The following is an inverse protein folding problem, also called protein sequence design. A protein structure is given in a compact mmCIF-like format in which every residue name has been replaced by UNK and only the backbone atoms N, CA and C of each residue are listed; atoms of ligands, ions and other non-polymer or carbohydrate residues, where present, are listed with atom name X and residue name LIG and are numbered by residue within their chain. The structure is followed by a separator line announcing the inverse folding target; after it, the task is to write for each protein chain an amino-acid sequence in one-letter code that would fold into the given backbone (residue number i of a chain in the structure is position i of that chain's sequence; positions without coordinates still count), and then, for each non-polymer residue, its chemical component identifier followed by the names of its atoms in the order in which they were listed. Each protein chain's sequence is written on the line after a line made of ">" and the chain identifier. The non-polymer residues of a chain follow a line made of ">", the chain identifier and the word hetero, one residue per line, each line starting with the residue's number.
data_IF_788674227814
#
_entry.id   IF_788674227814
#
_cell.length_a   1.000
_cell.length_b   1.000
_cell.length_c   1.000
_cell.angle_alpha   90.00
_cell.angle_beta   90.00
_cell.angle_gamma   90.00
#
_symmetry.space_group_name_H-M   'P 1'
#
loop_
_entity.id
_entity.type
_entity.pdbx_description
1 polymer ?
#
# COMPACT_ATOMS: atom_id res chain seq x y z
N UNK A 1 5.99 3.96 -21.16
CA UNK A 1 7.87 4.36 -20.66
C UNK A 1 8.60 5.86 -20.43
N UNK A 2 7.66 6.64 -20.00
CA UNK A 2 7.84 8.65 -20.38
C UNK A 2 7.64 9.14 -19.09
N UNK A 3 7.53 7.68 -17.91
CA UNK A 3 6.95 8.68 -16.35
C UNK A 3 7.94 8.04 -15.47
N UNK A 4 9.02 8.15 -15.83
CA UNK A 4 10.04 7.69 -14.45
C UNK A 4 10.77 9.22 -14.56
N UNK A 5 11.10 9.86 -13.32
CA UNK A 5 11.69 11.58 -13.01
C UNK A 5 13.21 11.06 -13.84
N UNK A 6 13.47 11.41 -14.57
CA UNK A 6 15.40 11.30 -15.26
C UNK A 6 16.03 10.94 -14.50
N UNK A 7 15.95 11.49 -13.00
CA UNK A 7 17.09 11.33 -11.95
C UNK A 7 16.94 9.92 -11.83
N UNK A 8 15.71 9.32 -11.42
CA UNK A 8 15.46 7.50 -10.97
C UNK A 8 15.89 6.76 -12.23
N UNK A 9 15.57 7.14 -13.44
CA UNK A 9 15.84 6.72 -14.57
C UNK A 9 17.37 6.20 -14.53
N UNK A 10 17.90 7.55 -14.72
CA UNK A 10 19.80 7.33 -14.53
C UNK A 10 20.22 7.13 -13.46
N UNK A 11 19.40 6.92 -12.47
CA UNK A 11 20.33 6.28 -11.20
C UNK A 11 20.19 4.65 -11.29
N UNK A 12 19.04 4.13 -11.86
CA UNK A 12 18.68 2.62 -12.42
C UNK A 12 18.83 1.79 -13.39
N UNK A 13 19.25 3.01 -14.52
CA UNK A 13 20.35 1.80 -15.62
C UNK A 13 21.82 2.23 -15.11
N UNK A 14 22.32 3.32 -14.90
CA UNK A 14 23.98 3.61 -14.40
C UNK A 14 24.33 3.44 -13.33
N UNK A 15 23.69 3.43 -11.85
CA UNK A 15 24.21 3.51 -10.25
C UNK A 15 23.62 1.67 -10.23
N UNK A 16 22.28 1.20 -10.23
CA UNK A 16 22.04 0.39 -9.35
C UNK A 16 22.40 -0.61 -10.37
N UNK A 17 22.39 -0.85 -11.65
CA UNK A 17 22.95 -2.24 -12.38
C UNK A 17 24.45 -2.40 -11.93
N UNK A 18 25.26 -1.68 -11.43
CA UNK A 18 26.64 -1.82 -11.23
C UNK A 18 27.04 -1.81 -9.82
N UNK A 19 26.22 -1.89 -9.16
CA UNK A 19 26.22 -1.47 -7.71
C UNK A 19 26.62 -3.25 -6.68
N UNK A 20 28.11 -2.91 -6.66
CA UNK A 20 28.00 -4.41 -5.87
C UNK A 20 27.07 -4.11 -4.62
N UNK A 21 26.12 -4.68 -4.63
CA UNK A 21 25.20 -5.40 -3.50
C UNK A 21 25.81 -6.32 -2.27
N UNK A 22 26.21 -5.44 -1.17
CA UNK A 22 26.67 -6.15 0.04
C UNK A 22 25.99 -7.44 0.49
N UNK A 23 26.30 -8.76 1.50
CA UNK A 23 26.09 -9.44 1.47
C UNK A 23 24.93 -9.37 2.74
N UNK A 24 23.89 -9.67 2.76
CA UNK A 24 22.59 -9.85 3.84
C UNK A 24 23.11 -9.89 5.26
N UNK A 25 23.31 -9.52 5.87
CA UNK A 25 23.65 -9.92 7.58
C UNK A 25 22.46 -11.76 7.82
N UNK A 26 23.00 -12.25 8.19
CA UNK A 26 22.77 -13.33 8.54
C UNK A 26 21.50 -13.89 9.65
N UNK A 27 21.38 -12.50 9.59
CA UNK A 27 20.02 -12.76 11.10
C UNK A 27 18.39 -12.11 9.73
N UNK A 28 18.34 -11.79 8.68
CA UNK A 28 18.17 -11.42 7.66
C UNK A 28 17.68 -12.51 6.56
N UNK A 29 17.04 -13.66 7.40
CA UNK A 29 16.49 -14.75 7.00
C UNK A 29 15.20 -14.89 6.67
N UNK A 30 14.70 -15.27 5.87
CA UNK A 30 13.04 -16.14 5.21
C UNK A 30 12.75 -17.77 5.60
N UNK A 31 11.94 -17.70 6.31
CA UNK A 31 11.12 -19.38 6.09
C UNK A 31 10.73 -19.61 4.93
N UNK A 32 10.81 -20.98 4.11
CA UNK A 32 10.25 -20.67 2.53
C UNK A 32 8.40 -20.86 3.06
N UNK A 33 7.93 -20.54 1.75
CA UNK A 33 6.60 -20.26 1.45
C UNK A 33 5.53 -21.39 2.02
N UNK A 34 5.14 -21.84 3.01
CA UNK A 34 4.91 -23.03 3.01
C UNK A 34 3.00 -23.39 3.99
N UNK A 35 2.53 -24.16 3.39
CA UNK A 35 0.85 -23.73 4.33
C UNK A 35 -0.10 -24.36 3.44
N UNK A 36 -1.45 -24.32 4.07
CA UNK A 36 -2.66 -24.84 2.93
C UNK A 36 -2.89 -23.33 2.97
N UNK A 37 -3.53 -22.58 3.48
CA UNK A 37 -3.93 -21.33 3.89
C UNK A 37 -2.97 -20.21 2.85
N UNK A 38 -1.73 -20.40 2.61
CA UNK A 38 -0.54 -19.87 1.52
C UNK A 38 -1.62 -19.82 0.26
N UNK A 39 -1.57 -21.24 -0.37
CA UNK A 39 -1.86 -21.82 -1.50
C UNK A 39 -3.40 -21.12 -1.99
N UNK A 40 -4.41 -21.55 -0.84
CA UNK A 40 -5.81 -20.63 -1.23
C UNK A 40 -5.86 -19.29 -1.65
N UNK A 41 -4.92 -18.67 -0.43
CA UNK A 41 -5.54 -17.03 -0.95
C UNK A 41 -4.78 -16.74 -2.48
N UNK A 42 -3.32 -17.63 -2.34
CA UNK A 42 -2.71 -17.65 -3.97
C UNK A 42 -3.46 -17.60 -4.64
N UNK A 43 -4.55 -18.51 -5.02
CA UNK A 43 -5.60 -18.81 -6.02
C UNK A 43 -6.36 -18.21 -5.97
N UNK A 44 -7.43 -17.75 -4.85
CA UNK A 44 -8.29 -16.73 -4.90
C UNK A 44 -7.58 -15.12 -5.27
N UNK A 45 -6.17 -14.76 -4.94
CA UNK A 45 -6.15 -13.46 -5.79
C UNK A 45 -5.99 -13.45 -7.37
N UNK A 46 -5.65 -14.62 -8.02
CA UNK A 46 -5.88 -15.04 -9.24
C UNK A 46 -7.28 -14.93 -9.74
N UNK A 47 -8.26 -15.72 -9.05
CA UNK A 47 -9.21 -15.91 -9.85
C UNK A 47 -10.02 -14.66 -9.65
N UNK A 48 -10.27 -13.83 -8.73
CA UNK A 48 -10.43 -12.26 -8.83
C UNK A 48 -9.98 -11.20 -9.39
N UNK A 49 -9.22 -11.62 -10.00
CA UNK A 49 -8.32 -10.62 -10.80
C UNK A 49 -7.86 -9.32 -9.98
N UNK A 50 -7.58 -9.50 -7.99
CA UNK A 50 -6.71 -8.66 -7.85
C UNK A 50 -5.27 -8.80 -7.36
N UNK A 51 -5.07 -7.58 -6.88
CA UNK A 51 -3.49 -7.27 -6.82
C UNK A 51 -3.11 -7.42 -5.34
N UNK A 52 -1.89 -8.07 -5.22
CA UNK A 52 -1.47 -7.91 -3.27
C UNK A 52 -0.58 -6.95 -3.16
N UNK A 53 0.29 -6.40 -2.34
CA UNK A 53 1.45 -5.99 -2.31
C UNK A 53 2.13 -7.21 -1.61
N UNK A 54 1.93 -8.21 -1.29
CA UNK A 54 2.53 -9.09 -0.76
C UNK A 54 3.33 -9.40 -1.80
N UNK A 55 2.44 -10.07 -3.06
CA UNK A 55 3.13 -10.60 -4.19
C UNK A 55 4.12 -9.01 -5.03
N UNK A 56 3.56 -8.04 -5.04
CA UNK A 56 3.53 -6.96 -6.42
C UNK A 56 5.32 -6.64 -5.15
N UNK A 57 5.52 -6.51 -4.14
CA UNK A 57 6.94 -6.14 -3.79
C UNK A 57 7.44 -6.89 -2.54
N UNK A 58 7.20 -8.41 -3.51
CA UNK A 58 8.32 -9.90 -2.88
C UNK A 58 8.23 -9.75 -1.61
N UNK A 59 7.20 -9.96 -0.63
CA UNK A 59 7.08 -9.40 0.53
C UNK A 59 7.77 -10.96 1.33
N UNK A 60 8.80 -10.69 2.21
CA UNK A 60 9.51 -11.91 3.14
C UNK A 60 8.40 -12.74 3.77
N UNK A 61 7.31 -12.04 4.19
CA UNK A 61 7.11 -12.58 5.79
C UNK A 61 5.37 -13.18 4.86
N UNK A 62 5.07 -13.19 3.07
CA UNK A 62 3.71 -13.46 3.28
C UNK A 62 3.29 -14.97 3.59
N UNK A 63 3.97 -15.62 3.38
CA UNK A 63 3.71 -16.99 4.11
C UNK A 63 3.17 -16.87 5.57
N UNK A 64 4.21 -15.77 6.87
CA UNK A 64 3.44 -15.86 8.07
C UNK A 64 2.20 -14.72 7.80
N UNK A 65 1.74 -13.74 7.13
CA UNK A 65 0.59 -13.02 7.20
C UNK A 65 -0.62 -14.30 6.79
N UNK A 66 -0.83 -14.61 5.81
CA UNK A 66 -1.35 -15.55 4.73
C UNK A 66 -1.94 -16.57 6.02
N UNK A 67 -0.77 -17.47 6.45
CA UNK A 67 -1.35 -18.29 7.56
C UNK A 67 -1.77 -17.95 8.88
N UNK A 68 -2.39 -16.01 8.82
CA UNK A 68 -2.57 -16.07 10.32
C UNK A 68 -3.84 -15.29 10.18
N UNK A 69 -4.33 -15.79 8.48
CA UNK A 69 -5.83 -15.30 8.04
C UNK A 69 -5.35 -13.55 8.18
N UNK A 70 -3.85 -12.65 7.82
CA UNK A 70 -4.24 -11.41 7.14
C UNK A 70 -3.89 -11.66 5.77
N UNK A 71 -4.08 -10.65 5.14
CA UNK A 71 -3.80 -9.75 3.54
C UNK A 71 -3.76 -8.66 3.33
N UNK A 72 -2.75 -8.26 2.50
CA UNK A 72 -2.81 -6.79 2.11
C UNK A 72 -3.31 -7.08 0.68
N UNK A 73 -4.27 -6.08 0.32
CA UNK A 73 -4.72 -6.09 -0.80
C UNK A 73 -4.04 -4.86 -1.29
N UNK A 74 -3.79 -4.68 -2.65
CA UNK A 74 -3.52 -3.80 -2.95
C UNK A 74 -4.64 -3.06 -4.19
N UNK A 75 -5.39 -2.34 -3.99
CA UNK A 75 -6.82 -1.68 -5.29
C UNK A 75 -5.89 -0.70 -6.35
N UNK A 76 -6.69 0.03 -6.99
CA UNK A 76 -6.29 0.97 -7.88
C UNK A 76 -5.57 0.34 -9.17
N UNK A 77 -5.18 -0.75 -9.49
CA UNK A 77 -4.39 -1.58 -9.65
C UNK A 77 -2.61 -1.79 -9.85
N UNK A 78 -1.86 -2.09 -10.50
CA UNK A 78 -0.67 -2.47 -10.77
C UNK A 78 0.55 -1.15 -10.33
N UNK A 79 -0.24 0.18 -11.19
CA UNK A 79 0.48 1.21 -11.87
C UNK A 79 0.52 2.37 -11.09
N UNK A 80 1.08 2.94 -10.60
CA UNK A 80 1.60 4.46 -10.25
C UNK A 80 2.04 5.43 -10.68
N UNK A 81 0.98 6.38 -10.19
CA UNK A 81 1.55 7.77 -11.08
C UNK A 81 3.09 8.43 -10.90
N UNK A 82 2.98 7.94 -9.46
CA UNK A 82 4.98 8.37 -8.36
C UNK A 82 5.69 7.42 -8.57
N UNK A 83 7.16 7.81 -8.42
CA UNK A 83 7.70 7.18 -8.66
C UNK A 83 9.04 6.97 -7.23
N UNK A 84 8.20 6.33 -5.94
CA UNK A 84 9.39 6.69 -4.99
C UNK A 84 10.51 5.84 -5.57
N UNK A 85 11.35 5.89 -4.65
CA UNK A 85 12.84 5.62 -5.13
C UNK A 85 13.14 3.93 -4.38
N UNK A 86 12.43 3.65 -3.48
CA UNK A 86 12.42 2.53 -2.74
C UNK A 86 11.18 1.57 -3.48
N UNK A 87 10.25 1.82 -4.31
CA UNK A 87 9.02 1.04 -4.25
C UNK A 87 9.39 0.16 -5.36
N UNK A 88 8.77 -1.02 -5.60
CA UNK A 88 8.66 -2.15 -6.70
C UNK A 88 7.90 -1.74 -7.73
N UNK A 89 6.34 -0.80 -7.69
CA UNK A 89 5.32 -1.04 -7.98
C UNK A 89 5.90 -0.26 -9.26
N UNK A 90 4.93 -0.78 -10.41
CA UNK A 90 5.30 -0.20 -12.02
C UNK A 90 4.83 1.68 -12.28
N UNK A 91 5.63 2.44 -12.76
CA UNK A 91 5.81 3.57 -12.81
C UNK A 91 5.05 4.10 -14.01
N UNK A 92 3.46 4.94 -14.04
CA UNK A 92 2.81 5.27 -15.24
C UNK A 92 1.41 5.84 -14.92
N UNK A 93 0.76 6.17 -15.63
CA UNK A 93 -0.52 6.73 -15.87
C UNK A 93 -1.72 5.42 -15.81
N UNK A 94 -2.18 4.64 -14.70
CA UNK A 94 -3.74 3.64 -15.44
C UNK A 94 -4.25 3.96 -16.02
N UNK A 95 -4.67 3.19 -17.06
CA UNK A 95 -5.45 3.03 -18.23
C UNK A 95 -7.42 3.20 -17.83
N UNK A 96 -7.70 2.69 -16.46
CA UNK A 96 -8.71 2.65 -16.46
C UNK A 96 -9.16 2.04 -14.45
N UNK A 97 -10.14 2.98 -14.00
CA UNK A 97 -11.10 2.53 -13.21
C UNK A 97 -11.89 1.93 -12.63
N UNK A 98 -11.56 0.77 -11.75
CA UNK A 98 -12.84 -0.61 -11.35
C UNK A 98 -13.45 -0.15 -10.42
N UNK A 99 -14.37 0.25 -10.80
CA UNK A 99 -15.72 0.48 -9.71
C UNK A 99 -15.97 -0.81 -8.87
N UNK A 100 -16.17 -1.80 -9.50
CA UNK A 100 -16.53 -3.07 -9.09
C UNK A 100 -15.43 -3.68 -8.12
N UNK A 101 -13.75 -3.13 -7.89
CA UNK A 101 -12.85 -3.68 -7.40
C UNK A 101 -13.09 -4.06 -5.64
N UNK A 102 -13.52 -3.12 -5.20
CA UNK A 102 -14.20 -3.26 -3.69
C UNK A 102 -15.22 -4.55 -3.34
N UNK A 103 -16.02 -4.54 -4.22
CA UNK A 103 -17.12 -5.79 -4.10
C UNK A 103 -16.06 -7.01 -4.41
N UNK A 104 -15.05 -7.06 -4.97
CA UNK A 104 -14.49 -8.28 -5.15
C UNK A 104 -13.18 -8.58 -4.15
N UNK A 105 -13.07 -7.17 -3.34
CA UNK A 105 -12.01 -7.42 -2.09
C UNK A 105 -12.92 -7.71 -0.96
N UNK A 106 -13.99 -7.31 -1.15
CA UNK A 106 -14.94 -7.43 0.37
C UNK A 106 -15.20 -9.12 -0.10
N UNK A 107 -15.52 -9.79 -1.08
CA UNK A 107 -15.80 -11.32 -1.32
C UNK A 107 -14.76 -12.21 -1.06
N UNK A 108 -13.66 -11.61 -1.45
CA UNK A 108 -12.18 -12.62 -1.04
C UNK A 108 -12.06 -12.52 0.49
N UNK A 109 -11.82 -11.35 1.29
CA UNK A 109 -11.74 -11.56 2.61
C UNK A 109 -12.80 -12.33 3.19
N UNK A 110 -14.23 -12.38 2.96
CA UNK A 110 -14.67 -13.09 3.48
C UNK A 110 -14.50 -14.94 2.87
N UNK A 111 -14.34 -15.03 1.51
CA UNK A 111 -14.19 -16.19 1.15
C UNK A 111 -12.46 -17.11 1.82
N UNK A 112 -12.15 -15.74 2.63
CA UNK A 112 -10.69 -16.61 3.02
C UNK A 112 -10.51 -16.68 4.63
N UNK A 113 -12.12 -15.60 5.09
CA UNK A 113 -12.20 -15.67 6.51
C UNK A 113 -11.66 -15.01 7.17
N UNK A 114 -10.72 -13.48 6.89
CA UNK A 114 -9.82 -12.78 7.29
C UNK A 114 -10.34 -12.53 8.11
N UNK A 115 -8.77 -12.40 9.46
CA UNK A 115 -9.61 -11.98 10.72
C UNK A 115 -9.35 -10.24 11.08
N UNK A 116 -7.81 -9.89 9.60
CA UNK A 116 -7.66 -8.53 9.49
C UNK A 116 -7.25 -8.29 8.05
N UNK A 117 -7.67 -7.35 7.76
CA UNK A 117 -7.44 -7.29 6.24
C UNK A 117 -6.63 -5.36 6.11
N UNK A 118 -5.22 -5.72 5.44
CA UNK A 118 -5.04 -4.27 5.69
C UNK A 118 -5.65 -4.01 3.79
N UNK A 119 -6.10 -2.29 3.65
CA UNK A 119 -5.80 -2.39 2.03
C UNK A 119 -5.32 -1.19 1.85
N UNK A 120 -4.29 -1.14 0.53
CA UNK A 120 -3.80 0.17 0.28
C UNK A 120 -3.96 0.06 -1.43
N UNK A 121 -2.95 1.02 -1.87
CA UNK A 121 -3.13 1.38 -3.14
C UNK A 121 -1.50 1.99 -3.70
N UNK A 122 -2.13 1.63 -4.75
CA UNK A 122 -0.99 2.93 -6.08
C UNK A 122 -1.79 3.98 -6.12
N UNK A 123 -0.45 5.25 -5.78
CA UNK A 123 -1.23 6.55 -6.17
C UNK A 123 -2.02 6.82 -7.46
N UNK A 124 -2.93 7.44 -7.66
CA UNK A 124 -4.22 7.99 -8.86
C UNK A 124 -4.17 9.44 -8.88
N UNK A 125 -2.69 10.27 -9.25
CA UNK A 125 -2.71 11.48 -9.07
C UNK A 125 -4.10 11.98 -10.31
N UNK A 126 -4.02 11.62 -11.32
CA UNK A 126 -4.88 11.83 -12.12
C UNK A 126 -6.17 11.61 -11.96
N UNK A 127 -6.49 10.84 -10.69
CA UNK A 127 -8.24 10.86 -10.01
C UNK A 127 -8.50 12.00 -9.33
N UNK A 128 -10.00 12.82 -9.49
CA UNK A 128 -10.24 13.98 -8.55
C UNK A 128 -10.02 14.25 -7.27
N UNK A 129 -10.13 12.84 -6.63
CA UNK A 129 -10.13 12.15 -4.94
C UNK A 129 -9.16 11.63 -4.78
N UNK A 130 -8.04 11.20 -5.96
CA UNK A 130 -7.39 10.35 -5.66
C UNK A 130 -7.21 9.01 -5.30
N UNK A 131 -8.24 8.22 -5.54
CA UNK A 131 -8.82 7.00 -5.36
C UNK A 131 -9.78 6.68 -4.19
N UNK A 132 -10.06 8.03 -2.83
CA UNK A 132 -10.51 8.27 -1.67
C UNK A 132 -11.84 7.22 -1.76
N UNK A 133 -12.86 7.29 -2.90
CA UNK A 133 -13.88 6.62 -2.89
C UNK A 133 -13.64 5.01 -3.06
N UNK A 134 -12.60 4.69 -3.25
CA UNK A 134 -12.69 3.27 -3.75
C UNK A 134 -12.11 2.65 -2.45
N UNK A 135 -11.59 3.36 -2.16
CA UNK A 135 -11.29 2.98 -0.38
C UNK A 135 -12.35 2.89 0.49
N UNK A 136 -12.67 4.11 0.45
CA UNK A 136 -14.48 4.33 1.10
C UNK A 136 -14.99 2.93 1.24
N UNK A 137 -15.39 2.52 -0.03
CA UNK A 137 -16.10 1.87 -0.48
C UNK A 137 -16.06 0.21 -0.15
N UNK A 138 -14.37 -0.10 -0.04
CA UNK A 138 -14.14 -1.36 0.70
C UNK A 138 -14.36 -1.41 1.80
N UNK A 139 -13.89 -0.56 2.82
CA UNK A 139 -14.27 -0.31 4.12
C UNK A 139 -15.63 -0.72 4.49
N UNK A 140 -16.69 -0.34 3.77
CA UNK A 140 -18.33 0.11 3.64
C UNK A 140 -18.97 -1.63 3.56
N UNK A 141 -18.07 -2.19 2.15
CA UNK A 141 -18.56 -3.65 2.36
C UNK A 141 -18.57 -4.81 2.76
N UNK A 142 -17.18 -4.75 3.33
CA UNK A 142 -16.45 -5.45 4.65
C UNK A 142 -17.39 -5.34 5.47
N UNK A 143 -17.37 -4.04 5.84
CA UNK A 143 -18.13 -4.23 7.40
C UNK A 143 -19.68 -4.62 7.44
N UNK A 144 -20.37 -4.39 5.94
CA UNK A 144 -21.56 -5.13 5.54
C UNK A 144 -21.68 -6.56 5.99
N UNK A 145 -20.80 -6.99 5.32
CA UNK A 145 -20.40 -8.65 5.48
C UNK A 145 -19.94 -9.73 6.26
N UNK A 146 -18.80 -8.75 7.14
CA UNK A 146 -18.06 -9.52 8.29
C UNK A 146 -17.79 -8.27 9.52
N UNK A 147 -18.50 -8.28 9.74
CA UNK A 147 -18.22 -6.92 10.90
C UNK A 147 -17.05 -7.16 11.92
N UNK A 148 -16.75 -8.89 12.39
CA UNK A 148 -15.79 -9.20 13.31
C UNK A 148 -14.19 -8.85 12.28
N UNK A 149 -14.16 -8.75 10.92
CA UNK A 149 -12.74 -8.25 10.69
C UNK A 149 -12.61 -7.16 11.09
N UNK A 150 -11.44 -6.86 11.45
CA UNK A 150 -10.11 -5.37 11.71
C UNK A 150 -10.11 -4.89 10.14
N UNK A 151 -10.59 -3.85 9.82
CA UNK A 151 -9.64 -3.52 8.76
C UNK A 151 -8.90 -2.05 8.68
N UNK A 152 -7.82 -2.34 8.67
CA UNK A 152 -6.76 -1.02 8.35
C UNK A 152 -6.98 -0.79 7.05
N UNK A 153 -6.34 0.72 6.65
CA UNK A 153 -5.98 1.18 5.30
C UNK A 153 -5.07 1.83 5.14
N UNK A 154 -3.66 1.83 4.51
CA UNK A 154 -2.44 2.42 4.26
C UNK A 154 -3.04 3.20 2.88
N UNK A 155 -3.01 4.30 3.30
CA UNK A 155 -3.24 5.07 2.09
C UNK A 155 -2.32 6.45 1.75
N UNK A 156 -2.74 6.70 0.34
CA UNK A 156 -1.50 7.17 -0.36
C UNK A 156 -1.61 8.94 0.72
N UNK A 157 -0.97 10.20 0.16
CA UNK A 157 -1.14 11.63 1.11
C UNK A 157 -2.59 12.40 0.34
N UNK A 158 -2.67 12.12 -0.80
CA UNK A 158 -3.85 12.29 -1.75
C UNK A 158 -3.75 13.71 -2.04
N UNK A 159 -2.58 14.25 -2.07
CA UNK A 159 -1.65 15.42 -2.55
C UNK A 159 -2.27 16.71 -0.91
N UNK A 160 -2.99 15.75 0.03
CA UNK A 160 -3.04 17.08 0.73
C UNK A 160 -4.93 17.40 0.89
N UNK A 161 -5.23 16.72 -0.39
CA UNK A 161 -6.73 17.18 -0.25
C UNK A 161 -7.76 16.92 0.93
N UNK A 162 -8.20 17.49 1.56
CA UNK A 162 -8.83 17.43 2.53
C UNK A 162 -10.49 16.58 2.07
N UNK A 163 -11.06 17.28 1.13
CA UNK A 163 -12.21 16.26 0.79
C UNK A 163 -12.08 14.76 0.46
N UNK A 164 -10.74 14.26 0.07
CA UNK A 164 -10.21 12.82 -0.04
C UNK A 164 -10.39 11.82 1.17
N UNK A 165 -9.89 12.85 2.35
CA UNK A 165 -10.28 12.50 3.52
C UNK A 165 -11.91 12.67 4.12
N UNK A 166 -12.11 13.28 3.85
CA UNK A 166 -14.11 13.46 4.03
C UNK A 166 -14.23 12.21 3.37
N UNK A 167 -14.41 12.10 2.15
CA UNK A 167 -14.67 10.94 1.44
C UNK A 167 -14.17 9.61 2.18
N UNK A 168 -13.29 8.91 3.27
CA UNK A 168 -12.60 8.08 3.57
C UNK A 168 -13.57 8.29 5.24
N UNK A 169 -13.65 9.35 5.34
CA UNK A 169 -14.39 9.70 6.86
C UNK A 169 -16.18 9.00 6.79
N UNK A 170 -16.39 9.16 5.41
CA UNK A 170 -17.73 7.88 5.32
C UNK A 170 -17.88 6.60 5.84
N UNK A 171 -16.49 6.28 5.67
CA UNK A 171 -16.91 4.78 6.10
C UNK A 171 -15.76 4.50 6.76
N UNK A 172 -15.29 4.96 8.17
CA UNK A 172 -14.12 5.03 8.51
C UNK A 172 -13.79 3.44 8.46
N UNK A 173 -12.05 3.74 8.69
CA UNK A 173 -11.40 2.16 9.23
C UNK A 173 -11.53 1.96 10.62
N UNK A 174 -11.15 0.89 10.88
CA UNK A 174 -10.27 0.70 12.70
C UNK A 174 -9.12 1.43 12.47
N UNK A 175 -8.27 1.48 11.68
CA UNK A 175 -6.88 1.66 11.82
C UNK A 175 -6.80 2.21 10.70
N UNK A 176 -6.35 4.08 10.37
CA UNK A 176 -5.73 4.17 9.69
C UNK A 176 -4.42 4.80 9.78
N UNK A 177 -3.47 4.32 8.58
CA UNK A 177 -2.35 3.75 8.57
C UNK A 177 -1.64 5.06 7.04
N UNK A 178 -0.55 5.79 7.35
CA UNK A 178 0.30 6.83 6.30
C UNK A 178 1.51 6.75 6.80
N UNK A 179 2.62 5.99 6.05
CA UNK A 179 3.42 5.85 6.26
C UNK A 179 4.50 7.16 6.13
N UNK A 180 5.37 7.53 7.01
CA UNK A 180 6.22 9.09 6.69
C UNK A 180 7.48 8.22 5.90
N UNK A 181 7.83 6.51 6.06
CA UNK A 181 9.03 5.95 5.01
C UNK A 181 10.10 6.57 5.81
N UNK A 182 10.51 7.83 5.99
CA UNK A 182 12.18 8.04 6.31
C UNK A 182 12.20 9.67 6.95
N UNK A 183 13.01 9.84 7.51
CA UNK A 183 13.00 11.11 8.17
C UNK A 183 13.25 12.98 7.29
N UNK A 184 13.10 13.76 7.55
CA UNK A 184 12.97 15.12 6.65
C UNK A 184 13.88 15.28 5.72
N UNK A 185 15.25 14.71 5.88
CA UNK A 185 16.34 15.01 5.14
C UNK A 185 16.18 14.17 3.84
N UNK A 186 16.11 13.06 4.53
CA UNK A 186 15.76 12.03 3.07
C UNK A 186 14.66 12.19 2.11
N UNK A 187 13.65 12.60 2.67
CA UNK A 187 12.51 12.96 2.04
C UNK A 187 12.24 12.51 0.66
N UNK A 188 12.56 13.95 -0.09
CA UNK A 188 12.55 14.54 -1.39
C UNK A 188 13.42 13.54 -2.10
N UNK A 189 14.26 12.41 -1.46
CA UNK A 189 15.29 11.53 -2.39
C UNK A 189 14.61 10.58 -2.12
N UNK A 190 13.77 10.10 -1.28
CA UNK A 190 13.28 8.53 -1.14
C UNK A 190 11.69 8.81 -1.95
N UNK A 191 11.03 9.85 -1.76
CA UNK A 191 9.52 10.20 -1.85
C UNK A 191 9.29 11.34 -3.02
N UNK A 192 9.82 11.55 -4.17
CA UNK A 192 10.43 13.05 -4.59
C UNK A 192 8.70 13.60 -4.82
N UNK A 193 7.81 12.82 -5.03
CA UNK A 193 6.44 13.83 -4.78
C UNK A 193 5.85 14.06 -4.45
N UNK A 194 6.10 13.38 -2.59
CA UNK A 194 5.45 13.01 -1.43
C UNK A 194 6.38 14.98 -1.10
N UNK A 195 5.24 15.52 0.77
CA UNK A 195 6.14 16.05 1.35
C UNK A 195 5.81 15.50 3.01
N UNK A 196 6.74 15.94 3.50
CA UNK A 196 7.16 15.06 4.53
C UNK A 196 5.68 15.89 5.85
N UNK A 197 5.72 17.47 5.56
CA UNK A 197 4.64 17.95 6.37
C UNK A 197 3.11 17.61 6.12
N UNK A 198 3.27 17.58 4.86
CA UNK A 198 1.93 17.39 4.25
C UNK A 198 1.36 16.16 5.02
N UNK A 199 2.75 14.91 4.81
CA UNK A 199 2.08 13.66 5.43
C UNK A 199 1.62 13.81 7.13
N UNK A 200 2.71 14.18 7.91
CA UNK A 200 2.44 14.69 9.33
C UNK A 200 1.00 15.40 9.67
N UNK A 201 0.50 16.17 8.87
CA UNK A 201 -0.87 16.41 8.64
C UNK A 201 -2.08 16.29 8.28
N UNK A 202 -1.40 14.50 7.09
CA UNK A 202 -2.48 13.86 7.46
C UNK A 202 -3.16 13.05 8.50
N UNK A 203 -1.84 12.32 9.02
CA UNK A 203 -2.06 11.53 10.45
C UNK A 203 -2.64 12.46 11.29
N UNK A 204 -2.53 13.91 11.56
CA UNK A 204 -2.79 14.86 12.82
C UNK A 204 -4.71 15.07 12.32
N UNK A 205 -4.96 15.22 11.12
CA UNK A 205 -5.69 15.33 10.84
C UNK A 205 -6.92 14.15 10.92
N UNK A 206 -6.75 13.22 10.62
CA UNK A 206 -7.67 11.83 11.26
C UNK A 206 -7.74 11.64 12.70
N UNK A 207 -6.14 11.70 12.91
CA UNK A 207 -6.02 11.40 14.77
C UNK A 207 -7.49 12.17 15.60
N UNK A 208 -7.40 13.70 14.80
CA UNK A 208 -8.09 15.11 15.69
C UNK A 208 -9.36 14.16 15.75
N UNK A 209 -10.02 13.58 14.70
CA UNK A 209 -11.20 13.18 14.36
C UNK A 209 -11.54 11.79 15.21
N UNK A 210 -10.63 11.12 15.81
CA UNK A 210 -10.68 10.31 16.54
C UNK A 210 -10.53 8.62 15.71
N UNK A 211 -9.49 8.34 15.16
CA UNK A 211 -9.16 7.65 14.11
C UNK A 211 -8.07 7.41 15.27
N UNK A 212 -7.69 5.81 14.61
CA UNK A 212 -6.53 4.98 15.58
C UNK A 212 -5.43 5.52 14.00
N UNK A 213 -4.68 6.03 14.65
CA UNK A 213 -3.75 6.26 13.12
C UNK A 213 -2.34 5.69 13.60
N UNK A 214 -1.73 5.27 12.15
CA UNK A 214 -0.63 4.37 12.08
C UNK A 214 0.38 4.98 11.37
N UNK A 215 1.81 4.74 11.35
CA UNK A 215 2.52 4.88 10.38
C UNK A 215 4.15 4.34 10.95
N UNK A 216 4.59 4.14 9.42
CA UNK A 216 5.98 3.48 9.56
C UNK A 216 6.89 4.15 9.01
N UNK A 217 8.50 3.84 8.94
CA UNK A 217 9.82 3.97 8.87
C UNK A 217 10.36 3.23 8.40
N UNK A 218 11.31 2.87 7.47
CA UNK A 218 12.09 2.29 6.64
C UNK A 218 13.53 2.66 7.38
N UNK A 219 14.54 2.03 7.56
CA UNK A 219 15.80 1.88 8.35
C UNK A 219 16.76 1.84 7.26
N UNK A 220 18.06 1.93 7.37
CA UNK A 220 18.82 1.62 6.87
C UNK A 220 19.39 2.10 5.09
N UNK A 221 18.44 3.23 5.19
CA UNK A 221 18.48 4.19 3.76
C UNK A 221 19.78 5.36 4.16
N UNK A 222 20.63 5.41 5.37
CA UNK A 222 21.06 6.69 5.42
C UNK A 222 20.52 7.80 6.20
N UNK A 223 19.75 7.84 7.53
CA UNK A 223 19.00 8.21 8.06
C UNK A 223 19.60 9.28 9.34
N UNK A 224 20.93 7.95 9.12
CA UNK A 224 22.06 8.73 10.31
C UNK A 224 22.51 10.37 10.38
#
# INVERSE_FOLDING_TARGET
>A
MEVLNKYQRTYKEEKEKNLELGKRPSWLKVKLPTGDNYTDVRNLMRSQNLHTVCEEAKCPNMAECWNSRSATFMILGDTCTRSCGFCNIKVGIPNELDINEPKRVADSVKELNLRHVVITSVNRDELKDGGAFIFSECVRLINEEMYDTTVEILIPDFRGEEKAFEIIMQHPPDILNHNLETVPRLYSVVRPQAKYQRSLSLIKWFKEKGLKTKSGIMVGIGEE
#
